data_IF_092294813042
#
_entry.id   IF_092294813042
#
_cell.length_a   1.000
_cell.length_b   1.000
_cell.length_c   1.000
_cell.angle_alpha   90.00
_cell.angle_beta   90.00
_cell.angle_gamma   90.00
#
_symmetry.space_group_name_H-M   'P 1'
#
loop_
_entity.id
_entity.type
_entity.pdbx_description
1 polymer ?
#
# COMPACT_ATOMS: atom_id res chain seq x y z
N UNK A 1 -14.07 6.69 -19.19
CA UNK A 1 -12.52 6.56 -17.76
C UNK A 1 -12.46 5.50 -17.19
N UNK A 2 -11.63 4.72 -17.58
CA UNK A 2 -11.11 3.53 -16.64
C UNK A 2 -10.94 3.44 -15.08
N UNK A 3 -11.59 2.99 -14.07
CA UNK A 3 -11.41 3.87 -12.88
C UNK A 3 -10.73 2.35 -11.70
N UNK A 4 -9.84 2.69 -11.46
CA UNK A 4 -9.21 1.97 -10.30
C UNK A 4 -9.73 2.18 -8.90
N UNK A 5 -10.78 1.84 -8.13
CA UNK A 5 -11.01 1.61 -6.81
C UNK A 5 -9.68 2.24 -5.83
N UNK A 6 -10.22 2.45 -4.74
CA UNK A 6 -8.94 2.42 -3.32
C UNK A 6 -9.61 2.32 -1.92
N UNK A 7 -9.89 1.25 -0.98
CA UNK A 7 -10.24 0.94 0.00
C UNK A 7 -9.40 0.34 0.81
N UNK A 8 -9.66 0.34 2.16
CA UNK A 8 -8.92 0.22 3.30
C UNK A 8 -8.65 1.48 4.12
N UNK A 9 -7.64 1.81 4.61
CA UNK A 9 -6.98 3.10 4.91
C UNK A 9 -6.38 3.74 3.88
N UNK A 10 -7.14 5.34 3.66
CA UNK A 10 -7.07 6.07 2.21
C UNK A 10 -6.21 7.10 2.83
N UNK A 11 -4.99 7.47 2.19
CA UNK A 11 -3.94 8.24 3.13
C UNK A 11 -4.65 9.99 3.00
N UNK A 12 -5.40 10.22 1.91
CA UNK A 12 -6.03 11.48 1.74
C UNK A 12 -6.70 11.69 2.65
N UNK A 13 -7.38 10.87 4.27
CA UNK A 13 -8.46 10.77 4.79
C UNK A 13 -7.74 10.30 6.31
N UNK A 14 -6.49 10.99 6.41
CA UNK A 14 -5.33 10.62 7.37
C UNK A 14 -5.85 11.36 8.52
N UNK A 15 -5.85 12.54 8.49
CA UNK A 15 -6.40 13.46 9.59
C UNK A 15 -8.06 12.69 9.93
N UNK A 16 -8.67 12.95 9.29
CA UNK A 16 -10.25 12.19 9.83
C UNK A 16 -10.09 10.88 10.28
N UNK A 17 -9.42 10.16 9.91
CA UNK A 17 -9.39 8.77 10.67
C UNK A 17 -7.98 8.83 12.17
N UNK A 18 -7.32 10.09 12.32
CA UNK A 18 -6.23 10.33 13.65
C UNK A 18 -5.22 9.58 13.00
N UNK A 19 -4.63 9.81 11.93
CA UNK A 19 -3.28 8.59 11.30
C UNK A 19 -4.00 7.52 10.72
N UNK A 20 -2.47 6.75 10.42
CA UNK A 20 -2.18 5.87 9.51
C UNK A 20 -2.75 4.26 10.21
N UNK A 21 -4.27 4.17 10.41
CA UNK A 21 -4.46 2.91 11.07
C UNK A 21 -5.38 1.59 10.43
N UNK A 22 -5.01 0.54 10.54
CA UNK A 22 -5.58 -0.36 9.96
C UNK A 22 -6.75 -0.94 10.01
N UNK A 23 -7.65 -1.50 9.12
CA UNK A 23 -8.84 -1.13 9.43
C UNK A 23 -9.93 -2.85 9.46
N UNK A 24 -10.47 -3.39 9.55
CA UNK A 24 -11.27 -4.78 9.64
C UNK A 24 -11.42 -5.24 11.17
N UNK A 25 -10.96 -4.59 11.80
CA UNK A 25 -10.42 -5.02 13.29
C UNK A 25 -11.80 -5.00 13.96
N UNK A 26 -13.15 -4.51 13.36
CA UNK A 26 -14.36 -4.65 13.99
C UNK A 26 -15.80 -5.17 12.57
N UNK A 27 -16.40 -5.91 13.58
CA UNK A 27 -17.20 -6.66 12.55
C UNK A 27 -17.99 -5.66 11.43
N UNK A 28 -18.53 -4.23 12.19
CA UNK A 28 -19.14 -3.42 11.36
C UNK A 28 -17.78 -2.95 10.48
N UNK A 29 -16.52 -2.73 10.76
CA UNK A 29 -15.94 -2.23 9.78
C UNK A 29 -15.17 -3.15 8.52
N UNK A 30 -15.46 -4.41 8.61
CA UNK A 30 -15.88 -5.60 7.84
C UNK A 30 -16.50 -5.42 7.22
N UNK A 31 -17.72 -5.31 7.61
CA UNK A 31 -18.72 -5.52 7.23
C UNK A 31 -18.99 -4.04 6.22
N UNK A 32 -18.61 -3.08 6.29
CA UNK A 32 -18.29 -2.05 5.56
C UNK A 32 -17.41 -2.09 4.73
N UNK A 33 -16.33 -2.44 4.71
CA UNK A 33 -15.15 -3.07 3.78
C UNK A 33 -15.83 -3.76 2.79
N UNK A 34 -16.68 -4.68 2.74
CA UNK A 34 -16.83 -5.93 1.91
C UNK A 34 -18.11 -4.94 0.87
N UNK A 35 -19.07 -4.61 1.95
CA UNK A 35 -19.85 -3.40 1.13
C UNK A 35 -19.70 -2.13 0.14
N UNK A 36 -18.66 -2.00 0.72
CA UNK A 36 -18.24 -0.73 -0.30
C UNK A 36 -16.80 -1.74 -1.45
N UNK A 37 -16.45 -2.16 -1.34
CA UNK A 37 -15.90 -3.62 -2.35
C UNK A 37 -16.37 -3.84 -3.13
N UNK A 38 -17.62 -4.07 -3.08
CA UNK A 38 -18.95 -4.67 -3.79
C UNK A 38 -19.48 -3.09 -4.67
N UNK A 39 -19.73 -2.39 -3.89
CA UNK A 39 -20.06 -1.10 -4.41
C UNK A 39 -19.61 -0.29 -5.73
N UNK A 40 -18.03 -0.44 -5.43
CA UNK A 40 -17.36 0.12 -6.34
C UNK A 40 -17.07 -0.70 -7.41
N UNK A 41 -17.27 -2.12 -7.31
CA UNK A 41 -17.18 -3.19 -8.56
C UNK A 41 -18.37 -3.31 -9.28
N UNK A 42 -19.55 -2.96 -8.78
CA UNK A 42 -21.29 -2.61 -9.48
C UNK A 42 -21.16 -1.17 -10.12
N UNK A 43 -20.01 -0.25 -9.28
CA UNK A 43 -20.16 0.90 -10.44
C UNK A 43 -19.56 0.73 -11.53
N UNK A 44 -18.62 -0.01 -11.69
CA UNK A 44 -18.05 -0.74 -13.24
C UNK A 44 -16.26 0.20 -12.79
N UNK A 45 -15.74 -0.08 -11.76
CA UNK A 45 -14.13 0.02 -11.53
C UNK A 45 -13.32 -0.91 -12.48
N UNK A 46 -12.40 -0.96 -12.77
CA UNK A 46 -11.95 -2.43 -13.27
C UNK A 46 -10.75 -3.27 -12.58
N UNK A 47 -10.57 -2.56 -11.66
CA UNK A 47 -9.50 -3.13 -10.09
C UNK A 47 -10.13 -2.47 -9.07
N UNK A 48 -9.48 -2.49 -8.29
CA UNK A 48 -9.19 -2.41 -6.62
C UNK A 48 -8.02 -2.21 -5.50
N UNK A 49 -7.18 -1.29 -5.26
CA UNK A 49 -6.51 -1.07 -3.98
C UNK A 49 -6.76 -1.64 -2.99
N UNK A 50 -6.60 -2.61 -2.44
CA UNK A 50 -6.89 -2.51 -0.74
C UNK A 50 -5.73 -2.42 0.31
N UNK A 51 -5.66 -1.23 1.02
CA UNK A 51 -4.80 -0.65 1.83
C UNK A 51 -4.95 -1.37 3.17
N UNK A 52 -3.71 -1.20 3.82
CA UNK A 52 -3.54 -1.19 5.39
C UNK A 52 -5.17 -2.00 5.84
N UNK A 53 -5.43 -3.06 5.95
CA UNK A 53 -6.39 -3.85 6.31
C UNK A 53 -6.12 -5.44 7.12
N UNK A 54 -6.53 -5.92 7.90
CA UNK A 54 -6.83 -7.16 8.79
C UNK A 54 -6.63 -7.81 7.51
N UNK A 55 -5.05 -8.86 7.47
CA UNK A 55 -4.99 -10.05 6.30
C UNK A 55 -6.46 -10.68 6.12
N UNK A 56 -7.19 -11.19 6.71
CA UNK A 56 -8.07 -11.99 6.29
C UNK A 56 -9.32 -11.56 5.88
N UNK A 57 -9.39 -10.02 5.80
CA UNK A 57 -10.28 -9.12 5.16
C UNK A 57 -10.35 -8.72 3.93
N UNK A 58 -9.14 -8.22 3.64
CA UNK A 58 -8.49 -8.49 2.20
C UNK A 58 -8.78 -9.79 1.84
N UNK A 59 -7.89 -10.78 2.15
CA UNK A 59 -8.36 -12.16 1.10
C UNK A 59 -10.19 -12.72 1.00
N UNK A 60 -10.47 -12.35 1.98
CA UNK A 60 -12.20 -12.05 1.73
C UNK A 60 -12.55 -11.62 0.86
N UNK A 61 -12.34 -9.82 0.65
CA UNK A 61 -12.90 -9.28 -0.32
C UNK A 61 -12.14 -9.59 -1.49
N UNK A 62 -11.10 -10.07 -1.87
CA UNK A 62 -10.87 -10.70 -3.02
C UNK A 62 -11.28 -12.23 -3.60
N UNK A 63 -11.54 -12.55 -2.91
CA UNK A 63 -12.78 -14.39 -3.23
C UNK A 63 -13.65 -14.03 -3.25
N UNK A 64 -14.64 -12.64 -3.00
CA UNK A 64 -16.22 -11.67 -3.48
C UNK A 64 -16.41 -11.27 -4.85
N UNK A 65 -15.47 -10.30 -4.76
CA UNK A 65 -15.52 -9.08 -6.24
C UNK A 65 -14.48 -10.44 -7.60
N UNK A 66 -15.41 -10.11 -8.59
CA UNK A 66 -15.13 -10.37 -9.60
C UNK A 66 -13.78 -9.81 -10.33
N UNK A 67 -13.60 -8.26 -10.10
CA UNK A 67 -12.41 -7.38 -10.54
C UNK A 67 -11.30 -7.82 -9.80
N UNK A 68 -9.93 -7.37 -10.40
CA UNK A 68 -8.67 -7.88 -9.87
C UNK A 68 -8.08 -6.96 -8.36
N UNK A 69 -7.61 -7.44 -7.51
CA UNK A 69 -7.56 -6.81 -6.42
C UNK A 69 -5.33 -6.48 -5.98
N UNK A 70 -5.63 -5.24 -5.73
CA UNK A 70 -3.98 -5.31 -5.44
C UNK A 70 -3.75 -4.82 -4.40
N UNK A 71 -2.98 -5.28 -3.76
CA UNK A 71 -2.51 -4.99 -2.16
C UNK A 71 -1.78 -4.62 -1.47
N UNK A 72 -1.54 -3.76 -0.67
CA UNK A 72 -0.65 -2.89 0.20
C UNK A 72 -0.68 -2.94 1.42
N UNK A 73 0.06 -3.54 2.15
CA UNK A 73 -0.19 -3.88 3.55
C UNK A 73 -1.77 -4.78 3.83
N UNK A 74 -2.03 -5.38 3.30
CA UNK A 74 -3.40 -6.47 3.07
C UNK A 74 -3.21 -7.80 3.07
N UNK A 75 -3.10 -8.29 1.96
CA UNK A 75 -2.83 -10.18 2.12
C UNK A 75 -2.44 -10.55 0.59
N UNK A 76 -1.63 -10.92 1.09
CA UNK A 76 -0.67 -12.13 -0.33
C UNK A 76 -1.71 -12.96 -1.34
N UNK A 77 -2.92 -13.07 -0.42
CA UNK A 77 -4.05 -13.04 -1.53
C UNK A 77 -4.90 -12.48 -2.41
N UNK A 78 -4.24 -11.21 -2.32
CA UNK A 78 -5.11 -10.32 -3.25
C UNK A 78 -4.02 -10.66 -4.86
N UNK A 79 -4.91 -10.31 -5.95
CA UNK A 79 -4.05 -10.67 -7.17
C UNK A 79 -3.09 -10.27 -7.51
N UNK A 80 -2.79 -8.83 -7.07
CA UNK A 80 -1.75 -8.29 -7.00
C UNK A 80 -1.14 -7.51 -5.89
N UNK A 81 0.20 -7.08 -5.83
CA UNK A 81 1.05 -6.59 -4.96
C UNK A 81 1.18 -5.00 -5.14
N UNK A 82 1.06 -3.93 -4.50
CA UNK A 82 2.05 -2.40 -4.87
C UNK A 82 3.02 -2.36 -3.64
N UNK A 83 4.18 -1.69 -3.53
CA UNK A 83 4.74 -0.81 -3.05
C UNK A 83 4.94 0.36 -3.11
N UNK A 84 5.40 1.65 -2.47
CA UNK A 84 6.37 2.60 -2.63
C UNK A 84 7.85 2.55 -3.29
N UNK A 85 7.74 2.84 -3.87
CA UNK A 85 9.50 2.43 -4.56
C UNK A 85 9.96 3.21 -3.65
N UNK A 86 10.29 4.26 -3.18
CA UNK A 86 11.10 4.62 -2.19
C UNK A 86 11.36 4.18 -1.06
N UNK A 87 10.00 3.14 -0.59
CA UNK A 87 10.20 2.07 0.48
C UNK A 87 10.91 1.24 0.32
N UNK A 88 10.62 0.71 -0.73
CA UNK A 88 10.99 -0.81 -1.53
C UNK A 88 12.56 -0.77 -1.43
N UNK A 89 13.27 0.55 -1.93
CA UNK A 89 14.51 0.73 -2.51
C UNK A 89 15.31 1.40 -1.49
N UNK A 90 15.07 1.68 -0.42
CA UNK A 90 15.95 1.87 0.58
C UNK A 90 16.13 3.22 1.00
N UNK A 91 14.90 4.44 0.25
CA UNK A 91 15.42 6.12 -0.01
C UNK A 91 14.58 6.43 1.18
N UNK A 92 13.54 6.15 1.74
CA UNK A 92 12.49 6.96 2.97
C UNK A 92 13.42 6.52 4.12
N UNK A 93 13.28 8.12 4.63
CA UNK A 93 13.74 8.54 5.80
C UNK A 93 12.98 8.13 6.95
N UNK A 94 13.47 7.43 8.11
CA UNK A 94 12.34 7.64 9.34
C UNK A 94 11.84 6.46 9.81
N UNK A 95 11.10 6.17 8.90
CA UNK A 95 9.63 5.49 8.83
C UNK A 95 9.00 4.68 8.00
N UNK A 96 9.89 3.52 7.49
CA UNK A 96 9.07 2.77 6.63
C UNK A 96 8.06 1.49 7.36
N UNK A 97 7.13 2.17 6.52
CA UNK A 97 5.69 1.24 6.81
C UNK A 97 5.91 -0.05 7.20
N UNK A 98 5.66 -0.85 8.12
CA UNK A 98 5.61 -2.31 9.12
C UNK A 98 5.74 -3.22 7.71
N UNK A 99 4.86 -2.94 6.66
CA UNK A 99 4.47 -4.05 5.71
C UNK A 99 5.23 -4.19 4.49
N UNK A 100 6.43 -3.11 4.32
CA UNK A 100 7.19 -2.88 3.36
C UNK A 100 8.40 -3.71 3.65
N UNK A 101 8.28 -4.82 2.50
CA UNK A 101 10.45 -5.53 2.79
C UNK A 101 10.92 -4.57 1.84
N UNK A 102 12.56 -4.40 2.35
CA UNK A 102 13.46 -3.22 1.62
C UNK A 102 14.20 -4.53 0.23
N UNK A 103 14.38 -3.83 -0.59
CA UNK A 103 14.84 -5.08 -1.29
C UNK A 103 16.38 -4.73 -2.19
N UNK A 104 16.51 -2.84 -1.76
CA UNK A 104 17.69 -2.19 -1.96
C UNK A 104 18.26 -1.54 -0.55
N UNK A 105 19.43 -1.26 -0.73
CA UNK A 105 19.88 0.58 0.44
C UNK A 105 20.86 1.18 -1.07
N UNK A 106 19.65 1.83 -1.43
CA UNK A 106 20.15 3.16 -2.52
C UNK A 106 20.44 4.02 -1.69
N UNK A 107 20.05 4.64 -0.85
CA UNK A 107 21.16 5.26 0.79
C UNK A 107 22.33 5.31 0.26
N UNK A 108 22.41 4.12 0.41
CA UNK A 108 23.98 3.98 0.94
C UNK A 108 24.84 3.91 -0.54
N UNK A 109 24.29 3.14 -1.93
CA UNK A 109 24.87 3.55 -2.87
C UNK A 109 24.87 5.11 -3.64
N UNK A 110 23.95 5.68 -2.55
CA UNK A 110 23.83 7.21 -3.58
C UNK A 110 25.04 7.56 -2.59
N UNK A 111 24.88 7.48 -1.08
CA UNK A 111 26.11 8.13 -0.36
C UNK A 111 27.61 7.97 -0.68
N UNK A 112 27.94 6.79 -0.97
CA UNK A 112 29.23 6.67 -1.85
C UNK A 112 29.45 7.09 -2.34
N UNK A 113 28.71 7.47 -3.42
CA UNK A 113 28.84 8.15 -5.04
C UNK A 113 29.00 9.60 -4.55
N UNK A 114 28.32 10.00 -3.79
CA UNK A 114 28.31 11.62 -3.39
C UNK A 114 29.99 12.03 -2.79
N UNK A 115 30.53 11.00 -1.66
CA UNK A 115 31.39 10.92 -0.95
C UNK A 115 32.74 11.05 -2.33
N UNK A 116 32.66 9.73 -2.80
CA UNK A 116 33.75 9.81 -4.38
C UNK A 116 34.26 10.77 -4.87
N UNK A 117 32.46 11.22 -5.84
CA UNK A 117 32.65 12.65 -6.48
C UNK A 117 33.17 13.32 -5.61
N UNK A 118 32.94 14.26 -4.69
CA UNK A 118 33.37 14.77 -3.56
C UNK A 118 35.01 15.05 -3.55
N UNK A 119 36.06 13.77 -3.06
CA UNK A 119 37.04 13.67 -3.18
C UNK A 119 37.42 13.79 -4.37
N UNK A 120 37.15 13.36 -5.02
CA UNK A 120 37.35 13.20 -6.74
C UNK A 120 37.47 15.20 -7.22
N UNK A 121 36.91 16.04 -6.87
CA UNK A 121 36.68 17.17 -7.19
C UNK A 121 37.97 18.25 -6.06
N UNK A 122 37.95 17.61 -5.01
CA UNK A 122 38.93 18.46 -4.17
C UNK A 122 40.16 18.27 -4.16
N UNK A 123 40.62 17.26 -5.14
CA UNK A 123 41.88 16.70 -5.73
C UNK A 123 42.54 17.26 -6.62
#
# INVERSE_FOLDING_TARGET
IPVMGHIGLQPQSVEKDGGYKIKGRTDENVAALIAVALAVEKAGAFSLVIEGTIETVAADITRRIAIPTVGIGASSECDGQILVIDDMVGLTVDRVPKFVKQYADLRSVIAHAAERYASEVRD
#
